data_IF_351083129976
#
_entry.id   IF_351083129976
#
_cell.length_a   1.000
_cell.length_b   1.000
_cell.length_c   1.000
_cell.angle_alpha   90.00
_cell.angle_beta   90.00
_cell.angle_gamma   90.00
#
_symmetry.space_group_name_H-M   'P 1'
#
loop_
_entity.id
_entity.type
_entity.pdbx_description
1 polymer ?
#
# COMPACT_ATOMS: atom_id res chain seq x y z
N UNK A 1 -5.00 15.53 -6.35
CA UNK A 1 -4.57 13.79 -5.84
C UNK A 1 -3.81 13.61 -6.85
N UNK A 2 -2.97 12.14 -7.16
CA UNK A 2 -2.70 11.50 -7.81
C UNK A 2 -3.47 11.21 -9.06
N UNK A 3 -4.50 11.07 -8.39
CA UNK A 3 -5.86 10.44 -9.27
C UNK A 3 -5.93 11.24 -10.61
N UNK A 4 -5.01 12.45 -10.87
CA UNK A 4 -5.70 13.86 -11.96
C UNK A 4 -4.58 13.37 -13.02
N UNK A 5 -3.48 12.74 -12.55
CA UNK A 5 -1.98 12.40 -13.56
C UNK A 5 -2.56 12.52 -15.41
N UNK A 6 -2.47 13.34 -16.19
CA UNK A 6 -2.19 13.16 -17.67
C UNK A 6 -1.07 12.85 -18.54
N UNK A 7 0.10 12.87 -17.68
CA UNK A 7 0.93 11.56 -18.13
C UNK A 7 1.40 10.99 -17.21
N UNK A 8 1.96 9.34 -17.77
CA UNK A 8 2.69 8.53 -16.67
C UNK A 8 3.74 9.01 -16.69
N UNK A 9 4.50 9.52 -14.95
CA UNK A 9 5.98 9.71 -14.61
C UNK A 9 6.61 8.35 -15.14
N UNK A 10 7.85 8.50 -15.87
CA UNK A 10 8.40 7.32 -16.12
C UNK A 10 10.10 7.79 -15.31
N UNK A 11 10.68 6.52 -14.44
CA UNK A 11 11.82 6.62 -13.88
C UNK A 11 12.94 5.33 -14.14
N UNK A 12 13.84 5.83 -15.24
CA UNK A 12 15.02 4.56 -15.32
C UNK A 12 15.37 4.02 -13.84
N UNK A 13 15.74 2.83 -14.23
CA UNK A 13 16.40 2.26 -12.72
C UNK A 13 16.78 1.20 -13.79
N UNK A 14 18.72 1.17 -13.85
CA UNK A 14 19.36 0.77 -14.62
C UNK A 14 18.94 0.73 -15.92
N UNK A 15 18.49 -0.44 -16.69
CA UNK A 15 17.74 -1.10 -17.71
C UNK A 15 16.93 -0.75 -17.83
N UNK A 16 15.84 -0.79 -17.10
CA UNK A 16 14.63 -0.46 -16.78
C UNK A 16 13.84 0.73 -16.99
N UNK A 17 12.75 0.92 -17.64
CA UNK A 17 11.74 2.17 -17.42
C UNK A 17 10.50 1.82 -16.40
N UNK A 18 10.32 2.03 -15.25
CA UNK A 18 9.79 1.94 -14.06
C UNK A 18 8.81 3.01 -14.86
N UNK A 19 7.48 2.77 -14.87
CA UNK A 19 6.19 3.68 -14.97
C UNK A 19 5.00 3.03 -14.52
N UNK A 20 3.92 3.71 -14.23
CA UNK A 20 2.45 3.25 -13.54
C UNK A 20 1.89 2.58 -14.90
N UNK A 21 1.98 1.21 -14.52
CA UNK A 21 1.26 0.33 -15.53
C UNK A 21 -0.36 0.30 -15.00
N UNK A 22 -0.69 1.40 -16.13
CA UNK A 22 -2.07 1.42 -15.96
C UNK A 22 -3.25 0.72 -17.07
N UNK A 23 -2.00 -0.15 -17.67
CA UNK A 23 -2.97 -1.00 -18.91
C UNK A 23 -4.18 -1.79 -18.13
N UNK A 24 -4.97 -2.63 -19.39
CA UNK A 24 -5.73 -3.52 -18.57
C UNK A 24 -5.28 -4.53 -18.10
N UNK A 25 -5.86 -5.88 -17.25
CA UNK A 25 -5.19 -7.24 -16.65
C UNK A 25 -5.20 -7.79 -17.76
N UNK A 26 -3.68 -8.62 -17.50
CA UNK A 26 -3.76 -9.72 -18.89
C UNK A 26 -4.73 -10.71 -18.45
N UNK A 27 -4.37 -12.08 -19.43
CA UNK A 27 -5.74 -12.70 -19.28
C UNK A 27 -5.43 -13.96 -18.22
N UNK A 28 -4.04 -14.11 -17.56
CA UNK A 28 -3.76 -14.66 -16.37
C UNK A 28 -4.66 -13.93 -14.77
N UNK A 29 -4.22 -12.70 -14.94
CA UNK A 29 -4.80 -12.20 -13.84
C UNK A 29 -6.27 -11.35 -14.00
N UNK A 30 -6.76 -11.25 -15.66
CA UNK A 30 -8.23 -11.86 -15.50
C UNK A 30 -8.52 -13.35 -14.46
N UNK A 31 -8.15 -13.89 -14.91
CA UNK A 31 -8.76 -15.35 -14.51
C UNK A 31 -8.67 -15.27 -13.00
N UNK A 32 -7.56 -15.11 -12.38
CA UNK A 32 -7.58 -14.46 -10.89
C UNK A 32 -8.34 -13.75 -10.13
N UNK A 33 -9.50 -12.85 -11.02
CA UNK A 33 -9.97 -11.76 -10.55
C UNK A 33 -11.24 -11.97 -10.70
N UNK A 34 -11.45 -13.05 -11.94
CA UNK A 34 -12.83 -13.90 -11.97
C UNK A 34 -13.09 -14.77 -10.79
N UNK A 35 -11.92 -15.58 -10.78
CA UNK A 35 -11.94 -17.05 -9.52
C UNK A 35 -12.53 -16.25 -8.14
N UNK A 36 -11.00 -14.98 -7.72
CA UNK A 36 -10.80 -14.65 -6.27
C UNK A 36 -12.31 -13.56 -5.89
N UNK A 37 -12.61 -12.46 -6.98
CA UNK A 37 -13.01 -11.29 -6.93
C UNK A 37 -14.65 -11.10 -7.77
N UNK A 38 -14.99 -12.44 -8.18
CA UNK A 38 -15.95 -12.46 -8.44
C UNK A 38 -16.37 -10.93 -10.27
N UNK A 39 -14.75 -10.83 -10.68
CA UNK A 39 -14.81 -9.93 -11.71
C UNK A 39 -14.69 -10.60 -12.96
N UNK A 40 -16.59 -10.73 -13.47
CA UNK A 40 -16.85 -10.66 -14.68
C UNK A 40 -17.22 -9.29 -15.35
N UNK A 41 -17.44 -9.03 -16.92
CA UNK A 41 -17.82 -8.01 -17.32
C UNK A 41 -19.02 -7.18 -16.92
N UNK A 42 -20.26 -8.59 -17.13
CA UNK A 42 -21.30 -8.10 -16.48
C UNK A 42 -21.62 -7.77 -15.32
N UNK A 43 -20.62 -8.55 -14.17
CA UNK A 43 -20.98 -7.96 -12.69
C UNK A 43 -20.23 -6.82 -12.36
N UNK A 44 -18.87 -6.47 -12.97
CA UNK A 44 -18.32 -5.48 -13.03
C UNK A 44 -18.86 -4.31 -13.48
N UNK A 45 -19.82 -4.57 -15.18
CA UNK A 45 -20.73 -2.97 -15.36
C UNK A 45 -21.44 -3.01 -14.35
N UNK A 46 -22.58 -3.96 -13.64
CA UNK A 46 -23.64 -3.68 -12.99
C UNK A 46 -23.22 -3.18 -11.49
N UNK A 47 -22.24 -3.33 -10.95
CA UNK A 47 -21.60 -3.13 -9.55
C UNK A 47 -21.08 -1.59 -9.64
N UNK A 48 -20.20 -0.84 -10.97
CA UNK A 48 -19.56 0.06 -11.36
C UNK A 48 -20.79 1.25 -11.64
N UNK A 49 -22.05 0.48 -12.31
CA UNK A 49 -23.37 1.83 -11.89
C UNK A 49 -23.97 1.77 -10.76
N UNK A 50 -24.03 0.75 -10.02
CA UNK A 50 -24.82 0.44 -8.71
C UNK A 50 -23.57 1.53 -7.96
N UNK A 51 -22.61 1.08 -8.04
CA UNK A 51 -21.93 1.55 -6.61
C UNK A 51 -21.91 3.31 -7.05
N UNK A 52 -21.69 3.74 -8.34
CA UNK A 52 -21.85 5.31 -8.28
C UNK A 52 -23.37 5.97 -8.58
N UNK A 53 -24.19 5.37 -8.31
CA UNK A 53 -25.99 5.91 -8.05
C UNK A 53 -25.74 5.76 -6.14
N UNK A 54 -25.17 5.19 -5.37
CA UNK A 54 -24.87 4.75 -4.33
C UNK A 54 -24.69 6.07 -3.64
N UNK A 55 -22.94 6.60 -4.52
CA UNK A 55 -22.36 7.41 -4.19
C UNK A 55 -23.05 9.25 -4.86
N UNK A 56 -24.03 8.93 -5.88
CA UNK A 56 -24.51 10.45 -5.59
C UNK A 56 -25.13 10.94 -4.80
N UNK A 57 -26.37 9.93 -3.80
CA UNK A 57 -26.88 9.92 -2.69
C UNK A 57 -25.61 10.86 -1.46
N UNK A 58 -24.45 10.45 -1.12
CA UNK A 58 -23.46 10.85 -0.43
C UNK A 58 -23.28 12.39 -0.83
N UNK A 59 -24.44 13.61 0.05
CA UNK A 59 -23.64 15.52 -1.00
C UNK A 59 -22.35 15.51 0.18
N UNK A 60 -21.84 14.80 1.33
CA UNK A 60 -20.72 15.26 1.99
C UNK A 60 -19.59 14.56 1.65
N UNK A 61 -19.61 13.83 0.59
CA UNK A 61 -18.36 12.92 0.19
C UNK A 61 -17.77 13.60 -1.69
N UNK A 62 -16.89 13.61 -1.40
CA UNK A 62 -16.04 14.28 -3.02
C UNK A 62 -15.44 13.22 -3.89
N UNK A 63 -16.01 12.65 -4.83
CA UNK A 63 -15.01 11.53 -5.38
C UNK A 63 -15.54 12.00 -7.02
N UNK A 64 -15.00 11.17 -7.65
CA UNK A 64 -14.82 11.15 -9.22
C UNK A 64 -15.96 10.01 -9.75
N UNK A 65 -17.10 10.49 -9.81
CA UNK A 65 -17.99 9.70 -10.28
C UNK A 65 -18.49 8.83 -11.97
N UNK A 66 -17.22 9.97 -12.39
CA UNK A 66 -17.11 10.05 -13.51
C UNK A 66 -15.98 8.89 -14.09
N UNK A 67 -15.23 8.14 -13.48
CA UNK A 67 -14.03 7.51 -13.47
C UNK A 67 -14.07 6.27 -12.87
N UNK A 68 -14.26 5.17 -14.10
CA UNK A 68 -14.83 3.93 -13.56
C UNK A 68 -13.60 2.89 -13.39
N UNK A 69 -12.44 3.28 -13.50
CA UNK A 69 -10.76 3.00 -13.26
C UNK A 69 -10.80 2.81 -11.71
N UNK A 70 -11.75 4.28 -11.14
CA UNK A 70 -11.32 4.91 -10.08
C UNK A 70 -12.44 4.17 -8.70
N UNK A 71 -13.92 3.96 -9.69
CA UNK A 71 -14.76 3.02 -8.59
C UNK A 71 -14.54 1.67 -8.70
N UNK A 72 -13.50 0.96 -9.70
CA UNK A 72 -13.12 -0.58 -9.80
C UNK A 72 -12.14 -0.65 -8.81
N UNK A 73 -11.15 0.15 -8.50
CA UNK A 73 -9.88 0.28 -7.37
C UNK A 73 -10.68 -0.26 -6.02
N UNK A 74 -11.69 0.40 -5.50
CA UNK A 74 -12.74 0.18 -4.25
C UNK A 74 -13.59 -0.81 -4.49
N UNK A 75 -13.96 -1.55 -5.52
CA UNK A 75 -15.18 -2.69 -6.23
C UNK A 75 -14.21 -4.37 -5.54
N UNK A 76 -13.02 -4.25 -6.88
CA UNK A 76 -12.01 -5.15 -6.59
C UNK A 76 -11.98 -5.98 -4.80
N UNK A 77 -11.70 -5.09 -3.81
CA UNK A 77 -11.34 -5.21 -2.78
C UNK A 77 -12.80 -5.94 -2.34
N UNK A 78 -13.56 -5.59 -2.40
CA UNK A 78 -15.18 -5.43 -2.25
C UNK A 78 -15.65 -6.69 -2.75
N UNK A 79 -15.18 -7.54 -3.70
CA UNK A 79 -15.15 -8.64 -4.83
C UNK A 79 -16.74 -8.26 -5.83
N UNK A 80 -17.02 -6.72 -5.92
CA UNK A 80 -18.11 -5.65 -6.82
C UNK A 80 -19.42 -5.81 -5.90
N UNK A 81 -19.32 -5.82 -4.60
CA UNK A 81 -20.05 -5.51 -3.82
C UNK A 81 -20.37 -4.08 -3.60
N UNK A 82 -21.53 -3.28 -4.45
CA UNK A 82 -21.37 -1.82 -4.17
C UNK A 82 -21.57 -1.28 -2.76
N UNK A 83 -22.21 -1.86 -2.09
CA UNK A 83 -22.79 -1.74 -0.94
C UNK A 83 -21.20 -1.63 0.14
N UNK A 84 -20.20 -2.76 0.39
CA UNK A 84 -19.28 -2.90 0.32
C UNK A 84 -18.00 -1.95 -0.11
N UNK A 85 -18.31 -1.68 -0.91
CA UNK A 85 -17.07 -1.00 -1.59
C UNK A 85 -17.76 0.93 -1.30
N UNK A 86 -18.70 0.95 -1.35
CA UNK A 86 -19.60 2.15 -0.48
C UNK A 86 -19.23 2.34 0.66
N UNK A 87 -18.71 1.84 1.91
CA UNK A 87 -18.73 1.72 3.40
C UNK A 87 -16.88 1.57 3.27
N UNK A 88 -16.40 1.32 2.41
CA UNK A 88 -14.87 0.89 2.26
C UNK A 88 -14.00 2.76 1.85
N UNK A 89 -15.01 3.36 0.45
CA UNK A 89 -15.00 4.52 0.39
C UNK A 89 -14.55 5.41 1.55
N UNK A 90 -15.69 5.56 2.10
CA UNK A 90 -16.30 6.73 3.37
C UNK A 90 -15.05 6.38 4.39
N UNK A 91 -14.68 5.37 4.95
CA UNK A 91 -13.44 4.70 5.58
C UNK A 91 -12.05 5.61 4.95
N UNK A 92 -11.75 5.14 4.10
CA UNK A 92 -10.65 5.37 3.34
C UNK A 92 -10.70 7.02 2.99
N UNK A 93 -11.90 7.90 3.14
CA UNK A 93 -11.52 9.26 3.51
C UNK A 93 -11.57 9.89 4.95
N UNK A 94 -12.29 8.89 5.85
CA UNK A 94 -12.14 9.32 7.06
C UNK A 94 -10.67 8.95 7.93
N UNK A 95 -10.22 7.98 6.95
CA UNK A 95 -8.93 7.85 7.13
C UNK A 95 -8.08 9.10 7.01
N UNK A 96 -7.95 9.24 5.66
CA UNK A 96 -6.82 10.39 5.24
C UNK A 96 -7.54 11.52 6.09
N UNK A 97 -8.69 11.69 6.86
CA UNK A 97 -8.74 13.05 7.93
C UNK A 97 -8.03 12.50 9.15
N UNK A 98 -8.54 11.67 9.42
CA UNK A 98 -7.46 11.00 10.96
C UNK A 98 -6.25 11.04 10.97
N UNK A 99 -5.50 10.71 9.97
CA UNK A 99 -3.75 10.73 9.60
C UNK A 99 -3.49 11.96 8.81
N UNK A 100 -3.78 12.93 8.73
CA UNK A 100 -3.73 14.22 8.47
C UNK A 100 -1.65 14.59 8.72
N UNK A 101 -1.70 14.54 9.41
CA UNK A 101 -0.26 14.54 10.07
C UNK A 101 0.53 13.94 8.84
N UNK A 102 0.01 12.80 8.37
CA UNK A 102 0.94 11.95 6.94
C UNK A 102 0.59 12.41 5.69
N UNK A 103 -0.69 12.63 5.53
CA UNK A 103 -1.95 13.03 4.16
C UNK A 103 -1.77 14.52 3.61
N UNK A 104 -1.91 15.54 4.56
CA UNK A 104 -1.59 16.32 3.87
C UNK A 104 -0.23 17.00 3.27
N UNK A 105 -0.34 17.05 2.03
CA UNK A 105 0.48 18.17 1.49
C UNK A 105 1.37 16.56 1.10
N UNK A 106 0.91 15.42 0.60
CA UNK A 106 1.96 14.19 0.42
C UNK A 106 1.88 14.77 -0.45
N UNK A 107 2.80 14.63 -1.04
CA UNK A 107 3.45 14.28 -3.18
C UNK A 107 4.52 14.15 -3.01
N UNK A 108 5.14 13.22 -4.06
CA UNK A 108 6.30 13.12 -4.15
C UNK A 108 7.66 14.50 -4.25
N UNK A 109 6.89 15.38 -5.18
CA UNK A 109 7.82 16.78 -5.08
C UNK A 109 8.43 17.52 -3.52
N UNK A 110 7.21 16.91 -2.45
CA UNK A 110 7.87 17.56 -1.11
C UNK A 110 8.49 16.06 -0.81
N UNK A 111 8.49 15.30 -0.84
CA UNK A 111 9.29 14.04 -0.39
C UNK A 111 10.67 13.47 -0.80
N UNK A 112 11.10 14.54 -1.53
CA UNK A 112 12.55 14.40 -2.48
C UNK A 112 13.24 13.11 -1.73
N UNK A 113 13.80 13.77 -0.55
CA UNK A 113 14.87 13.28 0.51
C UNK A 113 14.89 11.29 0.63
N UNK A 114 13.97 10.81 0.59
CA UNK A 114 13.50 9.45 1.11
C UNK A 114 13.84 8.49 -0.41
N UNK A 115 13.73 9.35 -1.33
CA UNK A 115 13.79 8.94 -2.99
C UNK A 115 15.44 8.98 -3.11
N UNK A 116 15.90 10.13 -2.83
CA UNK A 116 17.23 10.24 -3.25
C UNK A 116 18.30 10.27 -2.94
N UNK A 117 18.06 9.28 -0.82
CA UNK A 117 18.71 8.39 -1.06
C UNK A 117 18.56 6.86 -0.88
N UNK A 118 18.08 6.80 -1.98
CA UNK A 118 17.86 5.24 -2.56
C UNK A 118 17.60 4.14 -1.11
N UNK A 119 17.14 4.67 -0.40
CA UNK A 119 16.89 3.80 0.57
C UNK A 119 14.80 2.58 0.49
N UNK A 120 14.38 3.34 -0.36
CA UNK A 120 12.94 2.48 -1.31
C UNK A 120 13.32 2.41 -2.51
N UNK A 121 13.40 1.29 -2.71
CA UNK A 121 13.21 0.50 -4.05
C UNK A 121 11.70 -0.01 -4.58
N UNK A 122 11.19 0.75 -5.94
CA UNK A 122 10.40 -0.15 -6.23
C UNK A 122 11.07 -1.33 -7.26
N UNK A 123 10.66 -2.58 -7.16
CA UNK A 123 11.38 -3.42 -8.34
C UNK A 123 10.50 -3.01 -9.77
N UNK A 124 11.32 -3.10 -11.03
CA UNK A 124 10.31 -3.04 -12.19
C UNK A 124 10.10 -4.36 -12.43
N UNK A 125 10.09 -5.64 -12.01
CA UNK A 125 9.47 -6.83 -12.21
C UNK A 125 8.38 -6.63 -11.33
N UNK A 126 7.44 -7.42 -11.57
CA UNK A 126 7.09 -8.22 -10.18
C UNK A 126 6.92 -9.65 -10.02
N UNK A 127 6.89 -9.99 -9.13
CA UNK A 127 7.08 -11.16 -8.79
C UNK A 127 6.50 -12.44 -9.33
N UNK A 128 6.84 -14.34 -9.27
CA UNK A 128 6.06 -15.13 -9.82
C UNK A 128 4.39 -15.05 -9.67
N UNK A 129 3.87 -14.29 -9.00
CA UNK A 129 2.44 -14.45 -8.28
C UNK A 129 1.77 -12.57 -8.85
N UNK A 130 2.42 -12.34 -9.93
CA UNK A 130 2.22 -10.62 -10.51
C UNK A 130 2.15 -9.96 -9.37
N UNK A 131 2.70 -9.70 -8.10
CA UNK A 131 2.85 -8.95 -6.85
C UNK A 131 3.93 -7.89 -7.16
N UNK A 132 3.03 -6.70 -7.02
CA UNK A 132 4.55 -5.35 -6.82
C UNK A 132 4.99 -5.04 -5.60
N UNK A 133 6.48 -5.15 -6.04
CA UNK A 133 7.50 -5.45 -4.77
C UNK A 133 7.91 -3.88 -4.84
N UNK A 134 8.35 -3.63 -2.82
CA UNK A 134 8.96 -2.63 -2.68
C UNK A 134 9.71 -2.87 -1.40
N UNK A 135 11.08 -2.82 -1.81
CA UNK A 135 12.23 -2.46 -0.81
C UNK A 135 12.79 -1.96 -0.03
N UNK A 136 12.85 -1.77 1.12
CA UNK A 136 13.24 -0.75 2.32
C UNK A 136 14.21 -1.14 3.08
N UNK A 137 15.93 -1.11 2.76
CA UNK A 137 16.90 -1.00 3.07
C UNK A 137 16.85 -0.10 4.05
N UNK A 138 17.01 -0.54 5.50
CA UNK A 138 16.40 0.20 6.67
C UNK A 138 18.00 -0.27 7.49
N UNK A 139 18.86 -0.88 7.19
CA UNK A 139 20.26 -1.09 7.41
C UNK A 139 21.20 -0.35 6.96
N UNK A 140 22.35 -0.73 6.51
CA UNK A 140 23.58 0.20 6.17
C UNK A 140 23.05 1.54 5.37
N UNK A 141 22.29 1.09 4.23
CA UNK A 141 21.71 2.30 4.04
C UNK A 141 20.81 3.85 4.19
N UNK A 142 20.44 3.70 5.43
CA UNK A 142 19.31 4.27 6.23
C UNK A 142 20.26 4.94 7.31
N UNK A 143 20.86 6.48 6.81
CA UNK A 143 21.55 7.41 7.85
C UNK A 143 20.54 8.06 8.27
N UNK A 144 19.93 7.80 9.90
CA UNK A 144 19.17 8.83 10.54
C UNK A 144 19.25 10.19 10.58
N UNK A 145 20.65 10.72 10.73
CA UNK A 145 20.73 11.91 10.65
C UNK A 145 20.50 12.89 9.26
N UNK A 146 20.23 12.17 8.40
CA UNK A 146 19.69 12.24 6.89
C UNK A 146 18.25 12.49 6.51
N UNK A 147 17.58 11.04 7.32
CA UNK A 147 16.56 10.89 6.64
C UNK A 147 15.61 10.26 8.15
N UNK A 148 15.05 10.76 8.05
CA UNK A 148 14.06 10.59 9.42
C UNK A 148 12.78 9.27 8.57
N UNK A 149 12.57 8.90 10.06
CA UNK A 149 11.85 7.44 10.06
C UNK A 149 10.36 8.31 9.72
N UNK A 150 9.64 8.90 9.71
CA UNK A 150 8.87 9.72 9.44
C UNK A 150 8.79 9.89 7.66
N UNK A 151 9.85 10.25 7.37
CA UNK A 151 10.25 10.31 5.86
C UNK A 151 10.13 8.85 5.05
N UNK A 152 10.58 8.23 5.63
CA UNK A 152 10.44 6.54 5.36
C UNK A 152 9.21 5.94 5.69
N UNK A 153 8.60 6.51 6.17
CA UNK A 153 7.17 5.61 6.09
C UNK A 153 6.01 6.84 5.21
N UNK A 154 6.32 7.90 5.20
CA UNK A 154 5.89 8.66 4.08
C UNK A 154 5.70 8.12 2.53
N UNK A 155 7.16 7.72 2.45
CA UNK A 155 7.38 6.84 1.31
C UNK A 155 7.17 5.60 1.26
N UNK A 156 6.88 4.80 2.34
CA UNK A 156 5.95 3.67 1.78
C UNK A 156 4.36 3.98 1.80
N UNK A 157 3.99 5.02 2.12
CA UNK A 157 2.23 5.44 2.15
C UNK A 157 2.32 5.80 0.40
N UNK A 158 3.70 6.43 -0.25
CA UNK A 158 3.25 7.24 -1.36
C UNK A 158 3.63 5.67 -2.31
N UNK A 159 4.17 4.84 -2.02
CA UNK A 159 4.09 3.47 -2.84
C UNK A 159 2.73 3.30 -2.93
N UNK A 160 2.23 2.85 -1.53
CA UNK A 160 1.22 2.25 -1.45
C UNK A 160 -0.29 2.84 -2.51
N UNK A 161 0.12 4.45 -2.23
CA UNK A 161 -1.22 5.34 -3.28
C UNK A 161 -0.87 4.84 -4.49
N UNK A 162 0.43 5.10 -4.70
CA UNK A 162 0.75 4.31 -6.07
C UNK A 162 0.53 2.96 -6.89
N UNK A 163 0.73 2.32 -6.49
CA UNK A 163 0.50 0.49 -5.94
C UNK A 163 -1.47 0.25 -6.15
N UNK A 164 -1.82 1.36 -5.57
CA UNK A 164 -3.93 1.33 -6.00
C UNK A 164 -4.08 1.56 -6.90
N UNK A 165 -3.00 2.20 -7.86
CA UNK A 165 -3.48 2.51 -9.29
C UNK A 165 -3.29 1.74 -10.76
N UNK A 166 -2.40 0.91 -10.40
CA UNK A 166 -2.62 -0.27 -11.20
C UNK A 166 -3.38 -1.44 -11.29
N UNK A 167 -4.40 -1.68 -12.00
CA UNK A 167 -5.13 -2.82 -12.12
C UNK A 167 -4.35 -4.31 -11.55
N UNK A 168 -3.29 -4.87 -12.43
CA UNK A 168 -2.89 -5.55 -11.74
C UNK A 168 -1.94 -5.83 -10.27
N UNK A 169 -1.85 -5.13 -9.88
CA UNK A 169 -1.81 -4.85 -8.25
C UNK A 169 -2.62 -4.86 -7.59
N UNK A 170 -3.88 -4.05 -8.15
CA UNK A 170 -5.72 -4.43 -7.30
C UNK A 170 -5.49 -5.75 -7.29
N UNK A 171 -5.51 -6.31 -8.05
CA UNK A 171 -5.69 -8.22 -8.34
C UNK A 171 -4.62 -8.88 -7.22
N UNK A 172 -3.54 -9.04 -8.01
CA UNK A 172 -2.30 -9.63 -7.54
C UNK A 172 -1.80 -9.12 -5.82
N UNK A 173 -2.19 -7.85 -5.73
CA UNK A 173 -1.82 -7.35 -4.42
C UNK A 173 0.00 -6.87 -4.32
N UNK A 174 0.48 -6.37 -3.14
CA UNK A 174 2.07 -6.37 -3.13
C UNK A 174 2.66 -6.75 -1.99
N UNK A 175 3.64 -6.54 -1.83
CA UNK A 175 5.15 -7.29 -0.84
C UNK A 175 5.65 -6.34 -1.26
N UNK A 176 6.18 -6.09 0.61
CA UNK A 176 6.79 -5.37 1.16
C UNK A 176 8.54 -5.80 1.56
N UNK A 177 9.50 -5.63 1.26
CA UNK A 177 11.00 -6.45 1.99
C UNK A 177 11.69 -5.02 2.59
N UNK A 178 11.78 -5.65 4.34
CA UNK A 178 12.42 -5.03 4.86
C UNK A 178 13.95 -5.48 4.97
N UNK A 179 14.84 -4.78 4.31
CA UNK A 179 16.26 -5.24 4.21
C UNK A 179 17.09 -4.73 5.67
N UNK A 180 17.48 -5.66 6.58
CA UNK A 180 17.94 -4.86 7.61
C UNK A 180 19.26 -5.35 7.83
N UNK A 181 20.29 -5.49 6.96
CA UNK A 181 21.51 -5.85 6.76
C UNK A 181 22.26 -4.72 7.25
N UNK A 182 22.97 -4.85 8.55
CA UNK A 182 23.75 -3.59 9.14
C UNK A 182 22.99 -2.81 9.87
N UNK A 183 21.51 -3.03 10.39
CA UNK A 183 20.92 -2.23 11.39
C UNK A 183 21.52 -2.17 12.96
N UNK A 184 21.78 -1.01 12.93
CA UNK A 184 22.58 -0.68 14.33
C UNK A 184 21.62 -0.33 15.52
N UNK A 185 22.37 -0.59 16.59
CA UNK A 185 21.48 0.20 17.73
C UNK A 185 20.96 1.71 17.81
N UNK A 186 21.93 2.44 17.59
CA UNK A 186 21.28 4.41 17.22
C UNK A 186 20.28 3.91 16.28
N UNK A 187 20.22 3.30 15.24
CA UNK A 187 19.00 2.97 14.14
C UNK A 187 17.98 2.69 15.19
N UNK A 188 17.73 1.62 15.92
CA UNK A 188 16.51 0.73 16.98
C UNK A 188 15.96 2.12 17.54
N UNK A 189 16.73 2.85 18.24
CA UNK A 189 16.42 4.00 19.21
C UNK A 189 15.23 5.11 18.32
N UNK A 190 15.44 5.28 17.13
CA UNK A 190 14.21 5.50 16.47
C UNK A 190 13.11 5.22 16.72
N UNK A 191 13.06 3.66 16.82
CA UNK A 191 11.95 2.99 16.55
C UNK A 191 11.36 3.21 17.53
N UNK A 192 9.87 4.27 17.95
CA UNK A 192 9.37 4.58 19.26
C UNK A 192 7.89 3.81 19.58
N UNK A 193 7.54 3.04 20.73
CA UNK A 193 5.76 2.64 20.84
C UNK A 193 5.29 3.44 19.95
N UNK A 194 4.97 4.60 20.09
CA UNK A 194 4.10 5.88 18.92
C UNK A 194 4.50 5.71 17.56
N UNK A 195 5.30 5.55 17.50
CA UNK A 195 5.99 4.78 15.60
C UNK A 195 5.04 3.70 15.75
N UNK A 196 5.58 2.96 16.41
CA UNK A 196 4.93 1.30 16.25
C UNK A 196 3.82 0.92 16.24
N UNK A 197 2.76 1.91 17.36
CA UNK A 197 1.42 1.48 17.15
C UNK A 197 0.94 2.43 15.80
N UNK A 198 1.35 3.35 15.06
CA UNK A 198 1.40 4.24 14.07
C UNK A 198 1.17 3.40 13.01
N UNK A 199 2.71 2.59 12.70
CA UNK A 199 2.22 1.35 11.78
C UNK A 199 1.25 0.47 11.71
N UNK A 200 1.23 -0.26 13.23
CA UNK A 200 0.81 -1.43 13.30
C UNK A 200 -1.31 -0.69 12.87
N UNK A 201 -1.49 0.40 13.47
CA UNK A 201 -2.82 0.71 13.13
C UNK A 201 -2.95 1.20 11.78
N UNK A 202 -1.83 1.51 10.65
CA UNK A 202 -1.91 1.88 9.33
C UNK A 202 -2.07 0.48 8.76
N UNK A 203 -1.19 -0.53 8.83
CA UNK A 203 -1.48 -1.67 8.17
C UNK A 203 -2.40 -2.52 9.41
N UNK A 204 -3.02 -2.25 9.85
CA UNK A 204 -4.08 -3.14 10.64
C UNK A 204 -5.62 -2.64 9.36
N UNK A 205 -5.09 -1.12 9.40
CA UNK A 205 -6.28 -0.95 8.24
C UNK A 205 -6.30 -1.23 6.75
N UNK A 206 -5.36 -2.17 6.57
CA UNK A 206 -5.31 -2.72 5.19
C UNK A 206 -5.77 -3.97 4.98
N UNK A 207 -5.17 -4.72 6.55
CA UNK A 207 -5.43 -6.59 6.31
C UNK A 207 -7.05 -6.75 6.61
N UNK A 208 -7.41 -6.21 7.54
CA UNK A 208 -8.87 -6.59 8.05
C UNK A 208 -10.19 -6.72 7.43
N UNK A 209 -10.01 -8.20 6.82
CA UNK A 209 -10.97 -8.12 5.95
C UNK A 209 -12.36 -8.16 5.96
N UNK A 210 -13.49 -7.30 7.17
CA UNK A 210 -14.31 -6.79 7.41
C UNK A 210 -13.98 -5.40 7.89
N UNK A 211 -13.10 -4.53 8.05
CA UNK A 211 -12.84 -3.39 8.13
C UNK A 211 -11.53 -2.88 6.82
N UNK A 212 -11.14 -3.14 6.20
CA UNK A 212 -10.49 -2.23 5.48
C UNK A 212 -11.04 -1.14 4.92
N UNK A 213 -9.71 -0.18 5.00
CA UNK A 213 -9.93 1.50 4.91
C UNK A 213 -9.54 1.64 3.50
N UNK A 214 -8.37 0.66 3.03
CA UNK A 214 -7.51 0.95 2.06
C UNK A 214 -8.35 0.11 1.10
N UNK A 215 -7.82 0.57 -0.27
CA UNK A 215 -8.15 -0.51 -1.45
C UNK A 215 -6.86 -1.42 -1.69
N UNK A 216 -5.74 -1.71 -1.19
CA UNK A 216 -5.02 -1.97 -1.32
C UNK A 216 -4.40 -4.13 -0.59
N UNK A 217 -3.88 -4.57 -0.70
CA UNK A 217 -3.87 -5.72 -0.37
C UNK A 217 -2.28 -6.03 -0.24
N UNK A 218 -1.98 -5.97 1.04
CA UNK A 218 -0.69 -6.44 1.14
C UNK A 218 -0.13 -8.00 1.74
N UNK A 219 -0.06 -8.83 0.57
CA UNK A 219 0.46 -9.71 0.82
C UNK A 219 0.95 -10.67 1.88
N UNK A 220 1.96 -10.25 1.47
CA UNK A 220 3.26 -9.98 2.04
C UNK A 220 3.97 -9.50 2.96
N UNK A 221 4.47 -9.37 4.57
CA UNK A 221 5.55 -8.42 4.60
C UNK A 221 7.10 -9.42 4.83
N UNK A 222 8.13 -9.29 4.19
CA UNK A 222 9.33 -9.75 4.43
C UNK A 222 10.24 -9.00 4.89
N UNK A 223 11.34 -9.83 6.31
CA UNK A 223 12.12 -9.35 6.85
C UNK A 223 13.61 -9.94 6.60
N UNK A 224 14.49 -9.54 5.78
CA UNK A 224 15.79 -10.09 5.63
C UNK A 224 16.90 -9.74 6.20
N UNK A 225 18.11 -10.58 6.38
CA UNK A 225 19.32 -10.00 6.84
C UNK A 225 18.74 -9.34 8.51
N UNK A 226 18.32 -9.93 9.31
CA UNK A 226 17.79 -9.15 10.51
C UNK A 226 19.02 -9.83 11.62
N UNK A 227 19.53 -8.66 12.02
CA UNK A 227 20.62 -9.03 12.78
C UNK A 227 20.16 -8.98 14.57
N UNK A 228 20.79 -9.46 15.39
CA UNK A 228 20.24 -10.32 16.59
C UNK A 228 19.27 -8.92 17.12
N UNK A 229 20.28 -7.55 17.23
CA UNK A 229 19.44 -6.09 17.52
C UNK A 229 18.18 -6.14 17.50
N UNK A 230 17.91 -6.46 16.18
CA UNK A 230 16.31 -6.16 15.26
C UNK A 230 15.39 -6.81 16.65
N UNK A 231 15.57 -8.07 17.09
CA UNK A 231 14.62 -8.57 18.36
C UNK A 231 14.17 -7.10 19.20
N UNK A 232 14.81 -6.67 19.59
CA UNK A 232 14.60 -4.82 20.80
C UNK A 232 13.04 -4.19 19.37
N UNK A 233 13.79 -4.23 18.07
CA UNK A 233 12.14 -3.11 17.27
C UNK A 233 11.10 -4.50 17.50
N UNK A 234 11.40 -5.64 17.23
CA UNK A 234 10.30 -6.53 16.96
C UNK A 234 9.16 -6.84 17.89
N UNK A 235 10.07 -6.40 18.77
CA UNK A 235 9.41 -6.62 20.55
C UNK A 235 8.68 -5.27 20.73
N UNK A 236 8.81 -4.42 20.04
CA UNK A 236 7.78 -2.85 20.44
C UNK A 236 6.32 -2.90 19.60
N UNK A 237 6.47 -3.63 18.54
CA UNK A 237 5.34 -3.64 16.89
C UNK A 237 4.37 -5.73 17.97
N UNK A 238 5.36 -6.42 18.32
CA UNK A 238 4.77 -7.41 18.72
C UNK A 238 3.20 -7.23 20.04
N UNK A 239 3.10 -6.22 21.19
CA UNK A 239 1.84 -6.14 21.48
C UNK A 239 1.15 -5.89 21.07
N UNK A 240 0.96 -4.59 19.89
CA UNK A 240 -0.05 -4.00 19.23
C UNK A 240 -0.54 -5.88 17.68
N UNK A 241 0.80 -6.31 17.50
CA UNK A 241 0.32 -7.40 16.74
C UNK A 241 -0.36 -8.28 17.37
N UNK A 242 -0.22 -8.77 18.63
CA UNK A 242 -1.16 -9.73 19.53
C UNK A 242 -2.21 -9.25 19.69
N UNK A 243 -2.56 -7.91 20.29
CA UNK A 243 -3.86 -7.67 20.35
C UNK A 243 -4.51 -7.30 19.15
N UNK A 244 -4.92 -7.95 18.34
CA UNK A 244 -5.45 -7.58 16.89
C UNK A 244 -5.34 -8.74 16.19
N UNK A 245 -4.12 -9.97 16.14
CA UNK A 245 -4.46 -10.80 15.26
C UNK A 245 -3.28 -12.01 15.69
N UNK A 246 -4.07 -13.23 15.20
CA UNK A 246 -3.34 -14.41 15.68
C UNK A 246 -1.63 -14.49 14.67
N UNK A 247 -0.79 -14.26 14.66
CA UNK A 247 0.52 -13.91 13.40
C UNK A 247 1.23 -15.23 13.71
N UNK A 248 1.03 -16.11 12.42
CA UNK A 248 1.89 -17.12 12.24
C UNK A 248 3.31 -16.81 11.89
N UNK A 249 4.18 -16.47 12.75
CA UNK A 249 5.58 -15.99 12.23
C UNK A 249 6.49 -17.22 11.35
N UNK A 250 6.33 -16.98 9.85
CA UNK A 250 7.72 -18.07 9.17
C UNK A 250 8.66 -17.46 9.34
N UNK A 251 9.63 -17.91 9.63
CA UNK A 251 10.75 -17.63 9.89
C UNK A 251 11.49 -18.30 8.62
N UNK A 252 11.86 -18.15 7.51
CA UNK A 252 12.82 -18.93 6.41
C UNK A 252 14.39 -18.40 7.06
N UNK A 253 14.81 -19.22 7.40
CA UNK A 253 16.46 -19.76 7.74
C UNK A 253 17.26 -19.89 6.15
#
# INVERSE_FOLDING_TARGET
MLSEMKEIPTVQVGDYNLHLELDDLSPETKEIARKELRETPDVSRDAVVALRDLLKEEKDLLVPLDRDHWLVRFLRPCKFYPESALELIKRYYSFKVKHSDIYDGLVPSKEKNIFEQNILTVLPNRDQLGRRMLILELGKKWKTSEVTLDEVFKGAVLFLELAMLEPETQVCGAVVIFDMDGLSLMQTTKFTPMFAKRIVDWLQVMRIRFKDSVPLRIKNIHIVNQPYIFKIVFNLFKPFLRENYGYKKRVEK
#
